data_IF_507368806655
#
_entry.id   IF_507368806655
#
_cell.length_a   1.000
_cell.length_b   1.000
_cell.length_c   1.000
_cell.angle_alpha   90.00
_cell.angle_beta   90.00
_cell.angle_gamma   90.00
#
_symmetry.space_group_name_H-M   'P 1'
#
loop_
_entity.id
_entity.type
_entity.pdbx_description
1 polymer ?
#
# COMPACT_ATOMS: atom_id res chain seq x y z
N UNK A 1 -21.17 39.61 62.95
CA UNK A 1 -20.65 40.68 61.79
C UNK A 1 -19.76 40.17 61.05
N UNK A 2 -19.40 40.26 59.54
CA UNK A 2 -17.95 39.80 58.97
C UNK A 2 -17.95 38.29 58.05
N UNK A 3 -17.82 37.82 57.82
CA UNK A 3 -17.80 38.58 55.90
C UNK A 3 -18.24 37.98 54.96
N UNK A 4 -18.78 37.70 54.33
CA UNK A 4 -18.94 37.19 52.93
C UNK A 4 -17.99 37.72 52.10
N UNK A 5 -17.52 36.39 50.97
CA UNK A 5 -17.01 36.25 49.84
C UNK A 5 -17.13 34.90 49.02
N UNK A 6 -18.03 35.46 47.95
CA UNK A 6 -18.44 34.44 46.90
C UNK A 6 -17.67 35.41 45.74
N UNK A 7 -16.31 34.19 45.88
CA UNK A 7 -15.95 34.60 44.29
C UNK A 7 -16.50 33.94 43.05
N UNK A 8 -16.69 34.70 42.43
CA UNK A 8 -17.66 35.33 40.81
C UNK A 8 -16.22 34.57 39.98
N UNK A 9 -16.18 33.45 40.09
CA UNK A 9 -15.53 32.68 38.67
C UNK A 9 -16.03 33.07 37.58
N UNK A 10 -15.58 33.87 36.78
CA UNK A 10 -16.24 34.45 35.16
C UNK A 10 -15.96 32.85 34.42
N UNK A 11 -17.19 32.44 34.19
CA UNK A 11 -16.79 31.20 32.96
C UNK A 11 -16.76 31.90 31.63
N UNK A 12 -15.11 32.13 31.06
CA UNK A 12 -14.89 32.43 29.88
C UNK A 12 -15.47 31.11 29.48
N UNK A 13 -16.68 31.57 27.80
CA UNK A 13 -16.69 30.46 27.13
C UNK A 13 -15.33 29.96 26.38
N UNK A 14 -15.31 28.52 26.33
CA UNK A 14 -14.06 27.81 25.42
C UNK A 14 -14.62 28.19 24.14
N UNK A 15 -13.62 28.58 23.39
CA UNK A 15 -13.59 28.71 22.09
C UNK A 15 -13.23 27.66 21.65
N UNK A 16 -14.47 26.81 20.87
CA UNK A 16 -14.23 25.46 19.93
C UNK A 16 -13.25 25.50 19.36
N UNK A 17 -12.45 24.67 19.35
CA UNK A 17 -11.56 24.01 18.69
C UNK A 17 -12.02 23.63 17.26
N UNK A 18 -11.67 24.19 16.41
CA UNK A 18 -12.01 23.50 15.00
C UNK A 18 -11.33 22.47 14.98
N UNK A 19 -12.52 21.48 14.60
CA UNK A 19 -12.34 19.85 14.65
C UNK A 19 -10.72 19.61 13.54
N UNK A 20 -10.15 18.58 14.22
CA UNK A 20 -9.58 18.35 13.99
C UNK A 20 -9.18 17.62 12.27
N UNK A 21 -9.00 17.71 11.18
CA UNK A 21 -8.58 17.16 9.99
C UNK A 21 -9.13 15.92 9.90
N UNK A 22 -9.90 14.64 9.84
CA UNK A 22 -10.70 13.66 9.62
C UNK A 22 -8.84 12.63 9.27
N UNK A 23 -8.73 11.43 9.55
CA UNK A 23 -7.90 10.63 9.23
C UNK A 23 -7.99 10.89 7.73
N UNK A 24 -7.44 11.01 6.87
CA UNK A 24 -6.69 11.06 5.31
C UNK A 24 -7.85 9.75 4.31
N UNK A 25 -9.10 10.03 4.02
CA UNK A 25 -9.68 9.13 4.20
C UNK A 25 -9.32 9.23 2.14
N UNK A 26 -9.82 7.64 1.43
CA UNK A 26 -10.26 8.22 0.21
C UNK A 26 -11.15 7.18 -0.28
N UNK A 27 -11.91 7.51 -1.18
CA UNK A 27 -12.68 7.03 -1.94
C UNK A 27 -13.02 5.59 -2.58
N UNK A 28 -11.44 5.59 -2.96
CA UNK A 28 -10.62 4.44 -3.85
C UNK A 28 -10.76 2.79 -3.17
N UNK A 29 -11.43 1.90 -2.67
CA UNK A 29 -11.18 0.99 -2.22
C UNK A 29 -9.87 0.26 -2.93
N UNK A 30 -9.68 0.49 -4.30
CA UNK A 30 -8.19 -0.15 -4.52
C UNK A 30 -7.17 -0.21 -4.41
N UNK A 31 -6.87 1.08 -3.35
CA UNK A 31 -5.56 1.52 -2.49
C UNK A 31 -5.51 0.71 -1.13
N UNK A 32 -6.77 -0.06 -0.51
CA UNK A 32 -6.10 -1.23 0.03
C UNK A 32 -5.40 -2.54 -0.44
N UNK A 33 -5.52 -2.26 -1.87
CA UNK A 33 -4.12 -3.50 -2.27
C UNK A 33 -2.93 -3.16 -2.11
N UNK A 34 -2.85 -1.50 -2.70
CA UNK A 34 -1.32 -1.04 -2.25
C UNK A 34 -0.96 -0.99 -0.50
N UNK A 35 -1.79 -0.78 0.48
CA UNK A 35 -1.09 -0.50 1.74
C UNK A 35 -1.34 -1.84 2.77
N UNK A 36 -2.24 -3.40 1.76
CA UNK A 36 -1.94 -4.59 2.14
C UNK A 36 -1.33 -5.65 1.55
N UNK A 37 -1.00 -5.39 -0.08
CA UNK A 37 -0.77 -6.79 -0.33
C UNK A 37 0.61 -6.63 0.00
N UNK A 38 1.17 -8.46 0.09
CA UNK A 38 2.71 -8.48 0.54
C UNK A 38 3.24 -9.71 -0.72
N UNK A 39 3.97 -9.93 -0.87
CA UNK A 39 4.55 -10.76 -1.87
C UNK A 39 4.10 -12.34 -1.74
N UNK A 40 3.40 -12.64 -3.07
CA UNK A 40 2.70 -14.03 -2.71
C UNK A 40 1.37 -13.49 -3.06
N UNK A 41 0.52 -12.37 -2.67
CA UNK A 41 -0.59 -12.31 -2.58
C UNK A 41 -1.13 -12.01 -4.08
N UNK A 42 -2.06 -12.22 -4.88
CA UNK A 42 -2.64 -12.54 -6.12
C UNK A 42 -3.83 -11.04 -5.62
N UNK A 43 -3.68 -9.79 -6.86
CA UNK A 43 -3.99 -8.94 -6.74
C UNK A 43 -4.89 -9.22 -8.26
N UNK A 44 -6.45 -9.05 -8.69
CA UNK A 44 -7.07 -8.91 -9.54
C UNK A 44 -7.41 -7.32 -9.89
N UNK A 45 -7.53 -6.81 -11.47
CA UNK A 45 -6.87 -6.07 -12.19
C UNK A 45 -9.09 -5.91 -12.92
N UNK A 46 -9.84 -5.30 -11.92
CA UNK A 46 -11.54 -5.12 -12.13
C UNK A 46 -11.69 -4.64 -13.05
N UNK A 47 -10.89 -3.05 -13.19
CA UNK A 47 -11.47 -2.24 -13.95
C UNK A 47 -10.13 -1.29 -14.79
N UNK A 48 -10.24 -1.79 -15.78
CA UNK A 48 -9.62 -0.43 -16.70
C UNK A 48 -10.59 1.22 -17.40
N UNK A 49 -9.80 2.15 -15.48
CA UNK A 49 -10.38 3.57 -15.84
C UNK A 49 -9.90 4.30 -16.99
N UNK A 50 -8.76 4.13 -17.23
CA UNK A 50 -8.03 5.18 -18.47
C UNK A 50 -7.07 4.22 -19.28
N UNK A 51 -6.88 3.87 -20.14
CA UNK A 51 -5.96 3.73 -21.10
C UNK A 51 -4.99 4.83 -21.69
N UNK A 52 -3.44 5.05 -21.25
CA UNK A 52 -2.56 5.50 -21.68
C UNK A 52 -1.71 5.27 -22.71
N UNK A 53 -1.45 3.97 -22.94
CA UNK A 53 -0.67 3.55 -24.03
C UNK A 53 -1.94 2.68 -24.88
N UNK A 54 -1.84 2.63 -26.04
CA UNK A 54 -3.10 1.92 -26.68
C UNK A 54 -2.82 0.28 -27.14
N UNK A 55 -1.30 -0.16 -26.92
CA UNK A 55 -0.84 -1.42 -27.52
C UNK A 55 -0.30 -2.32 -26.37
N UNK A 56 -0.66 -2.02 -25.40
CA UNK A 56 -0.19 -2.64 -24.28
C UNK A 56 -1.44 -3.30 -23.64
N UNK A 57 -0.94 -4.97 -23.10
CA UNK A 57 -2.07 -5.52 -22.72
C UNK A 57 -2.06 -5.30 -21.07
N UNK A 58 -3.36 -5.78 -20.53
CA UNK A 58 -3.74 -5.24 -19.05
C UNK A 58 -3.75 -6.59 -19.27
N UNK A 59 -3.07 -7.79 -17.81
CA UNK A 59 -3.32 -8.68 -17.20
C UNK A 59 -4.69 -8.17 -15.98
N UNK A 60 -5.65 -9.46 -16.28
CA UNK A 60 -7.02 -9.04 -15.54
C UNK A 60 -6.20 -9.99 -13.93
N UNK A 61 -5.07 -10.80 -13.87
CA UNK A 61 -4.73 -11.23 -12.38
C UNK A 61 -3.34 -11.33 -12.50
N UNK A 62 -2.98 -10.73 -11.35
CA UNK A 62 -1.60 -10.78 -10.90
C UNK A 62 -0.97 -11.09 -9.78
N UNK A 63 0.60 -11.52 -9.60
CA UNK A 63 1.07 -11.76 -8.00
C UNK A 63 2.11 -10.86 -7.64
N UNK A 64 2.09 -10.63 -6.72
CA UNK A 64 3.08 -9.53 -5.81
C UNK A 64 4.22 -10.15 -6.19
N UNK A 65 5.16 -9.78 -6.32
CA UNK A 65 6.66 -10.11 -6.54
C UNK A 65 7.26 -9.81 -5.74
N UNK A 66 7.21 -8.61 -5.37
CA UNK A 66 7.76 -7.43 -4.39
C UNK A 66 7.50 -5.97 -3.77
N UNK A 67 6.98 -6.13 -2.65
CA UNK A 67 6.52 -4.74 -2.15
C UNK A 67 7.89 -4.01 -2.07
N UNK A 68 7.74 -2.48 -2.14
CA UNK A 68 8.88 -1.19 -1.91
C UNK A 68 8.28 -0.04 -1.15
N UNK A 69 8.35 0.11 -0.24
CA UNK A 69 7.92 1.31 0.36
C UNK A 69 8.72 2.61 0.57
N UNK A 70 9.07 3.15 -0.68
CA UNK A 70 9.86 4.69 -0.58
C UNK A 70 8.72 5.60 0.36
N UNK A 71 10.03 6.85 0.37
CA UNK A 71 9.04 7.95 0.94
C UNK A 71 7.43 8.54 0.42
N UNK A 72 7.20 8.18 -0.86
CA UNK A 72 6.34 8.76 -1.40
C UNK A 72 5.16 7.70 -1.57
N UNK A 73 5.29 6.90 -0.88
CA UNK A 73 4.36 5.90 -0.94
C UNK A 73 4.46 4.48 -1.48
N UNK A 74 3.91 3.10 -1.41
CA UNK A 74 4.25 1.93 -1.33
C UNK A 74 4.36 1.56 -3.04
N UNK A 75 5.19 0.88 -3.34
CA UNK A 75 5.05 0.13 -4.52
C UNK A 75 5.13 -1.49 -5.10
N UNK A 76 4.52 -1.59 -5.93
CA UNK A 76 3.87 -3.46 -5.71
C UNK A 76 4.45 -3.61 -7.59
N UNK A 77 5.18 -4.32 -7.43
CA UNK A 77 6.19 -5.63 -8.38
C UNK A 77 5.26 -6.39 -9.06
N UNK A 78 4.61 -6.81 -10.19
CA UNK A 78 3.67 -7.92 -9.92
C UNK A 78 4.30 -8.39 -11.11
N UNK A 79 3.77 -10.12 -10.96
CA UNK A 79 4.06 -10.71 -12.45
C UNK A 79 2.58 -11.39 -12.80
N UNK A 80 2.35 -11.58 -14.18
CA UNK A 80 1.62 -11.96 -15.00
C UNK A 80 1.54 -12.76 -16.37
N UNK A 81 1.72 -13.42 -17.02
CA UNK A 81 2.01 -14.36 -18.32
C UNK A 81 3.58 -13.66 -19.08
N UNK A 82 4.18 -13.94 -18.25
CA UNK A 82 5.88 -14.01 -17.93
C UNK A 82 6.32 -12.52 -18.12
N UNK A 83 5.28 -11.78 -17.76
CA UNK A 83 5.50 -9.89 -17.80
C UNK A 83 5.76 -9.48 -16.63
N UNK A 84 6.62 -8.54 -16.41
CA UNK A 84 6.49 -7.75 -15.26
C UNK A 84 5.68 -6.44 -15.38
N UNK A 85 4.90 -6.37 -14.30
CA UNK A 85 4.05 -5.55 -13.62
C UNK A 85 4.85 -4.10 -13.07
N UNK A 86 4.22 -2.94 -12.84
CA UNK A 86 4.08 -2.13 -11.46
C UNK A 86 3.11 -1.02 -10.98
N UNK A 87 2.61 -1.59 -10.08
CA UNK A 87 1.69 -0.54 -9.58
C UNK A 87 1.73 -0.23 -8.48
N UNK A 88 1.11 1.82 -9.12
CA UNK A 88 1.76 2.94 -7.70
C UNK A 88 0.37 3.60 -7.52
N UNK A 89 0.21 4.54 -6.59
CA UNK A 89 -0.63 4.87 -6.33
C UNK A 89 -0.17 6.38 -5.93
N UNK A 90 -0.29 7.26 -7.17
CA UNK A 90 0.37 8.56 -7.12
C UNK A 90 -0.74 9.65 -6.53
N UNK A 91 -1.46 9.49 -5.94
CA UNK A 91 -2.01 10.34 -5.15
C UNK A 91 -3.78 10.18 -4.27
N UNK A 92 -4.25 10.48 -3.69
CA UNK A 92 -5.69 10.28 -3.01
C UNK A 92 -6.72 10.52 -4.18
N UNK A 93 -6.42 11.52 -5.23
CA UNK A 93 -7.69 11.70 -6.01
C UNK A 93 -7.80 10.80 -7.63
N UNK A 94 -6.68 10.13 -7.76
CA UNK A 94 -6.84 9.31 -8.72
C UNK A 94 -7.01 7.61 -8.05
N UNK A 95 -7.15 6.83 -9.14
CA UNK A 95 -7.18 5.56 -9.04
C UNK A 95 -5.53 4.53 -9.06
N UNK A 96 -5.37 3.57 -9.15
CA UNK A 96 -4.06 3.42 -9.34
C UNK A 96 -3.03 3.12 -10.67
N UNK A 97 -1.93 3.82 -10.66
CA UNK A 97 -1.62 3.54 -12.15
C UNK A 97 -0.94 2.51 -12.46
N UNK A 98 -1.21 1.48 -13.60
CA UNK A 98 -0.15 0.13 -13.86
C UNK A 98 0.95 0.44 -15.34
N UNK A 99 1.71 0.05 -14.77
CA UNK A 99 2.96 0.11 -15.91
C UNK A 99 3.04 -1.22 -16.30
N UNK A 100 3.85 -0.87 -17.70
CA UNK A 100 4.76 -2.44 -18.09
C UNK A 100 6.21 -2.11 -17.67
N UNK A 101 6.49 -3.35 -17.71
CA UNK A 101 8.03 -3.11 -17.97
C UNK A 101 8.60 -3.64 -19.20
N UNK A 102 10.15 -2.78 -19.26
CA UNK A 102 10.16 -2.83 -20.42
C UNK A 102 11.76 -3.44 -20.88
N UNK A 103 11.92 -4.23 -21.80
CA UNK A 103 12.70 -5.61 -21.34
C UNK A 103 14.17 -5.60 -23.13
N UNK A 104 14.78 -5.39 -22.82
CA UNK A 104 15.79 -5.37 -24.20
C UNK A 104 15.75 -6.78 -24.54
N UNK A 105 16.27 -6.97 -25.66
CA UNK A 105 16.36 -8.27 -26.56
C UNK A 105 17.09 -9.58 -25.89
N UNK A 106 17.76 -9.02 -24.77
CA UNK A 106 18.39 -9.87 -24.51
C UNK A 106 17.74 -10.96 -22.89
N UNK A 107 16.68 -9.91 -22.58
CA UNK A 107 15.70 -10.48 -21.17
C UNK A 107 16.04 -8.95 -20.72
N UNK A 108 16.94 -8.22 -20.21
CA UNK A 108 16.89 -7.48 -19.02
C UNK A 108 15.98 -6.59 -18.96
N UNK A 109 15.37 -6.20 -17.94
CA UNK A 109 14.86 -4.90 -18.14
C UNK A 109 15.46 -3.92 -17.87
N UNK A 110 14.90 -2.42 -18.65
CA UNK A 110 15.63 -1.39 -18.64
C UNK A 110 14.71 -0.34 -18.24
N UNK A 111 13.76 -0.28 -17.85
CA UNK A 111 12.50 0.67 -17.93
C UNK A 111 10.98 0.17 -17.52
N UNK A 112 9.78 1.41 -17.43
CA UNK A 112 9.04 1.20 -17.13
C UNK A 112 7.83 2.03 -18.15
N UNK A 113 6.74 2.10 -18.58
CA UNK A 113 5.57 2.55 -19.17
C UNK A 113 4.51 2.73 -18.47
N UNK A 114 4.18 4.08 -18.62
CA UNK A 114 2.34 3.69 -18.04
C UNK A 114 1.39 3.34 -19.04
N UNK A 115 0.84 2.17 -18.26
CA UNK A 115 -0.55 1.51 -19.17
C UNK A 115 -1.65 2.11 -19.11
N UNK A 116 -1.80 2.02 -18.12
CA UNK A 116 -3.33 2.42 -17.88
C UNK A 116 -3.65 3.18 -16.54
N UNK A 117 -4.57 3.55 -16.10
CA UNK A 117 -5.33 3.52 -14.66
C UNK A 117 -6.11 2.77 -14.38
N UNK A 118 -6.08 2.00 -12.78
CA UNK A 118 -6.37 0.56 -12.65
C UNK A 118 -7.30 1.00 -11.81
N UNK A 119 -8.49 -0.02 -11.70
CA UNK A 119 -9.30 -0.50 -10.04
C UNK A 119 -8.84 -1.56 -10.13
N UNK A 120 -8.19 -2.03 -8.77
CA UNK A 120 -7.65 -3.82 -8.10
C UNK A 120 -7.87 -4.14 -7.17
N UNK A 121 -8.35 -4.97 -6.93
CA UNK A 121 -8.68 -5.90 -5.36
C UNK A 121 -8.09 -7.22 -5.40
N UNK A 122 -7.78 -7.74 -4.36
CA UNK A 122 -7.75 -8.71 -3.97
C UNK A 122 -8.16 -9.95 -4.71
N UNK A 123 -7.69 -11.36 -5.12
CA UNK A 123 -8.28 -12.10 -5.57
C UNK A 123 -9.02 -13.17 -4.75
N UNK A 124 -8.50 -13.14 -3.49
CA UNK A 124 -8.77 -13.88 -2.51
C UNK A 124 -9.21 -13.06 -1.22
N UNK A 125 -9.60 -13.43 -0.28
CA UNK A 125 -10.22 -12.82 0.80
C UNK A 125 -8.67 -11.77 1.38
N UNK A 126 -9.01 -10.66 1.93
CA UNK A 126 -7.96 -9.68 2.69
C UNK A 126 -6.89 -11.22 3.16
N UNK A 127 -5.25 -10.72 2.86
CA UNK A 127 -4.56 -11.40 3.70
C UNK A 127 -4.37 -11.62 5.13
N UNK A 128 -4.51 -12.39 5.62
CA UNK A 128 -4.27 -12.32 6.96
C UNK A 128 -2.73 -12.83 7.58
N UNK A 129 -1.79 -11.62 7.92
CA UNK A 129 -0.14 -12.02 8.13
C UNK A 129 -0.27 -12.34 9.70
N UNK A 130 0.08 -13.44 9.69
CA UNK A 130 0.80 -13.65 10.75
C UNK A 130 1.70 -12.67 11.30
N UNK A 131 2.24 -12.12 12.24
CA UNK A 131 3.68 -11.31 12.53
C UNK A 131 4.05 -12.72 13.36
N UNK A 132 5.75 -11.96 13.13
CA UNK A 132 6.65 -12.63 13.77
C UNK A 132 6.36 -12.43 14.94
N UNK A 133 6.61 -13.38 16.31
CA UNK A 133 6.45 -12.69 17.96
C UNK A 133 7.58 -12.65 18.47
N UNK A 134 8.58 -12.38 17.74
CA UNK A 134 10.01 -12.24 17.70
C UNK A 134 10.18 -10.73 17.35
N UNK A 135 10.23 -10.46 16.26
CA UNK A 135 10.18 -9.18 15.17
C UNK A 135 9.40 -8.19 14.86
N UNK A 136 8.26 -9.04 15.36
CA UNK A 136 6.83 -7.84 14.77
C UNK A 136 6.79 -7.79 13.63
N UNK A 137 7.61 -8.07 12.56
CA UNK A 137 7.67 -8.37 11.15
C UNK A 137 6.10 -9.28 10.55
N UNK A 138 5.56 -9.02 9.40
CA UNK A 138 4.87 -9.99 8.66
C UNK A 138 5.72 -11.21 8.21
N UNK A 139 5.39 -12.52 8.19
CA UNK A 139 6.07 -13.41 7.95
C UNK A 139 6.17 -14.08 7.08
N UNK A 140 5.38 -13.25 5.82
CA UNK A 140 5.75 -13.53 4.68
C UNK A 140 6.88 -12.99 3.87
N UNK A 141 7.69 -12.15 4.85
CA UNK A 141 8.74 -11.92 3.96
C UNK A 141 10.17 -12.40 3.32
N UNK A 142 11.01 -12.13 2.23
CA UNK A 142 11.66 -12.90 1.66
C UNK A 142 12.60 -13.45 2.80
N UNK A 143 13.14 -12.41 3.71
CA UNK A 143 13.94 -12.82 5.18
C UNK A 143 13.48 -13.89 5.99
N UNK A 144 12.40 -13.68 6.12
CA UNK A 144 11.25 -14.69 7.08
C UNK A 144 10.80 -16.05 6.92
N UNK A 145 11.00 -15.96 5.27
CA UNK A 145 10.99 -17.40 4.56
C UNK A 145 12.53 -17.81 4.34
N UNK A 146 13.14 -17.26 3.95
CA UNK A 146 14.90 -17.69 4.24
C UNK A 146 15.39 -18.11 5.40
N UNK A 147 14.96 -17.31 7.02
CA UNK A 147 15.89 -17.49 7.89
C UNK A 147 14.76 -18.92 8.59
N UNK A 148 13.36 -19.19 8.47
CA UNK A 148 12.59 -20.29 9.19
C UNK A 148 13.36 -21.12 8.57
N UNK A 149 13.66 -21.04 7.21
CA UNK A 149 14.41 -22.87 6.88
C UNK A 149 15.38 -22.92 7.30
N UNK A 150 15.78 -22.16 8.29
CA UNK A 150 17.04 -22.78 9.32
C UNK A 150 16.23 -22.31 11.19
N UNK A 151 15.18 -22.29 11.47
CA UNK A 151 14.75 -21.60 12.58
C UNK A 151 15.16 -20.70 13.02
N UNK A 152 15.46 -19.45 12.50
CA UNK A 152 15.73 -18.52 12.76
C UNK A 152 14.76 -17.38 12.14
N UNK A 153 14.59 -16.17 13.37
CA UNK A 153 13.81 -14.72 12.71
C UNK A 153 14.98 -13.86 12.26
N UNK A 154 14.50 -13.40 11.51
CA UNK A 154 15.42 -12.09 11.38
C UNK A 154 16.25 -10.98 12.24
N UNK A 155 14.70 -11.11 13.43
CA UNK A 155 15.23 -10.08 14.37
C UNK A 155 14.98 -8.67 14.45
N UNK A 156 14.44 -7.82 15.09
CA UNK A 156 14.02 -6.52 14.99
C UNK A 156 14.97 -5.77 13.71
N UNK A 157 14.72 -4.62 13.31
CA UNK A 157 15.60 -4.03 12.25
C UNK A 157 16.12 -2.65 13.50
N UNK A 158 17.35 -3.22 13.70
CA UNK A 158 18.67 -2.26 14.83
C UNK A 158 19.05 -2.02 14.07
N UNK A 159 19.24 -0.99 13.13
CA UNK A 159 19.88 0.19 12.44
C UNK A 159 21.14 -0.43 12.00
#
# INVERSE_FOLDING_TARGET
MQGTSTNKAAHQPLVEREAEPGPPATEYDSKMVMLRAERGDNVQIVDVVTRLTQDGDVPSETTVIKRTTPYFGPKLVLAADDESYLLTAPGPDTQLLLWAGHYLDDGERYGWEKLAEVTAQFADDQPQYDLCPECGQPMQTIEHERKAAVGRCPGPDTR
#
